data_IF_189969344991
#
_entry.id   IF_189969344991
#
_cell.length_a   1.000
_cell.length_b   1.000
_cell.length_c   1.000
_cell.angle_alpha   90.00
_cell.angle_beta   90.00
_cell.angle_gamma   90.00
#
_symmetry.space_group_name_H-M   'P 1'
#
loop_
_entity.id
_entity.type
_entity.pdbx_description
1 polymer ?
#
# COMPACT_ATOMS: atom_id res chain seq x y z
N UNK A 1 15.77 33.49 -54.35
CA UNK A 1 16.93 33.25 -53.33
C UNK A 1 16.37 32.61 -52.27
N UNK A 2 16.45 31.35 -52.14
CA UNK A 2 16.20 30.18 -51.06
C UNK A 2 16.94 30.46 -50.22
N UNK A 3 17.01 30.21 -48.98
CA UNK A 3 18.02 30.47 -47.70
C UNK A 3 16.98 29.44 -47.50
N UNK A 4 17.74 27.51 -47.15
CA UNK A 4 18.41 26.89 -46.24
C UNK A 4 18.29 27.06 -44.95
N UNK A 5 17.77 27.03 -43.63
CA UNK A 5 18.22 27.16 -42.49
C UNK A 5 18.20 25.25 -41.90
N UNK A 6 19.38 25.21 -41.56
CA UNK A 6 19.43 23.99 -41.06
C UNK A 6 18.90 23.18 -39.62
N UNK A 7 18.79 22.42 -39.41
CA UNK A 7 17.92 21.81 -37.89
C UNK A 7 19.83 21.57 -37.41
N UNK A 8 19.23 21.74 -35.99
CA UNK A 8 20.50 21.07 -34.63
C UNK A 8 20.31 21.46 -33.51
N UNK A 9 19.61 20.82 -32.30
CA UNK A 9 19.90 21.03 -30.80
C UNK A 9 18.65 20.53 -30.32
N UNK A 10 18.92 18.87 -29.60
CA UNK A 10 19.50 18.76 -28.57
C UNK A 10 18.61 18.40 -27.72
N UNK A 11 17.43 17.57 -27.38
CA UNK A 11 17.61 17.16 -25.58
C UNK A 11 17.33 17.90 -24.98
N UNK A 12 16.78 18.22 -23.75
CA UNK A 12 16.49 18.34 -22.59
C UNK A 12 15.37 17.35 -21.83
N UNK A 13 15.94 15.81 -21.49
CA UNK A 13 15.48 15.26 -21.02
C UNK A 13 16.04 15.59 -19.58
N UNK A 14 15.10 16.69 -18.95
CA UNK A 14 15.76 17.11 -16.84
C UNK A 14 14.79 15.79 -16.88
N UNK A 15 15.45 14.49 -16.30
CA UNK A 15 14.91 14.08 -15.15
C UNK A 15 15.04 14.17 -13.86
N UNK A 16 13.18 14.47 -13.45
CA UNK A 16 13.23 15.04 -12.68
C UNK A 16 13.93 14.43 -11.22
N UNK A 17 14.74 14.59 -11.07
CA UNK A 17 15.34 13.70 -9.93
C UNK A 17 14.81 14.19 -8.35
N UNK A 18 13.97 13.59 -7.82
CA UNK A 18 13.82 13.93 -6.56
C UNK A 18 14.58 13.88 -5.58
N UNK A 19 15.25 15.05 -5.02
CA UNK A 19 16.35 15.10 -3.97
C UNK A 19 15.56 14.87 -2.94
N UNK A 20 15.88 13.55 -2.05
CA UNK A 20 15.35 13.11 -1.10
C UNK A 20 16.27 13.95 0.16
N UNK A 21 15.91 14.96 0.58
CA UNK A 21 16.43 15.42 2.06
C UNK A 21 16.53 14.80 3.44
N UNK A 22 17.70 13.85 3.17
CA UNK A 22 18.03 12.98 4.39
C UNK A 22 18.60 14.33 5.55
N UNK A 23 17.85 13.14 7.15
CA UNK A 23 17.81 14.39 8.26
C UNK A 23 19.23 15.09 8.55
N UNK A 24 19.39 15.83 9.34
CA UNK A 24 20.74 16.66 9.42
C UNK A 24 21.38 16.07 10.42
N UNK A 25 22.00 15.18 9.84
CA UNK A 25 22.88 14.28 11.09
C UNK A 25 24.01 15.03 10.81
N UNK A 26 24.67 15.78 12.34
CA UNK A 26 26.27 15.97 12.77
C UNK A 26 26.88 15.41 11.80
N UNK A 27 28.02 16.33 11.58
CA UNK A 27 29.23 15.55 10.83
C UNK A 27 29.78 14.96 11.76
N UNK A 28 30.29 13.28 11.28
CA UNK A 28 30.85 12.35 11.99
C UNK A 28 29.97 12.01 12.97
N UNK A 29 28.93 11.75 12.56
CA UNK A 29 28.05 11.09 13.48
C UNK A 29 28.04 9.27 12.68
N UNK A 30 28.88 8.44 13.53
CA UNK A 30 28.97 6.77 13.65
C UNK A 30 27.64 6.36 13.96
N UNK A 31 27.26 5.25 12.91
CA UNK A 31 25.92 4.56 13.06
C UNK A 31 26.42 3.88 14.52
N UNK A 32 25.42 3.48 15.14
CA UNK A 32 25.28 2.62 16.61
C UNK A 32 25.61 1.10 16.11
N UNK A 33 26.04 0.16 16.70
CA UNK A 33 26.73 -1.04 16.15
C UNK A 33 25.25 -1.88 16.85
N UNK A 34 24.27 -1.31 17.78
CA UNK A 34 23.30 -1.89 17.98
C UNK A 34 22.13 -0.99 17.27
N UNK A 35 21.37 -1.70 16.28
CA UNK A 35 20.20 -1.22 15.82
C UNK A 35 19.29 -1.34 16.24
N UNK A 36 18.64 -1.22 17.50
CA UNK A 36 17.24 -1.45 18.26
C UNK A 36 16.39 -0.44 18.93
N UNK A 37 15.37 -0.07 18.59
CA UNK A 37 14.29 0.88 18.43
C UNK A 37 13.57 0.41 19.42
N UNK A 38 13.29 1.52 20.73
CA UNK A 38 11.79 0.75 21.57
C UNK A 38 11.28 1.94 21.38
N UNK A 39 9.64 2.10 20.83
CA UNK A 39 8.43 2.74 20.32
C UNK A 39 7.46 2.39 21.74
N UNK A 40 7.19 3.64 22.44
CA UNK A 40 6.02 3.45 22.60
C UNK A 40 4.44 3.63 21.70
N UNK A 41 3.56 2.86 22.20
CA UNK A 41 2.65 2.62 21.84
C UNK A 41 1.13 3.09 22.77
N UNK A 42 0.41 4.08 22.33
CA UNK A 42 -0.90 4.32 23.51
C UNK A 42 -1.71 3.18 24.13
N UNK A 43 -1.08 2.23 23.51
CA UNK A 43 -2.63 0.21 23.84
C UNK A 43 -2.23 -0.66 23.22
N UNK A 44 -3.39 -1.63 23.59
CA UNK A 44 -2.43 -2.89 23.23
C UNK A 44 -3.41 -2.71 21.88
N UNK A 45 -2.45 -3.12 20.69
CA UNK A 45 -3.42 -3.48 19.50
C UNK A 45 -4.32 -5.00 19.61
N UNK A 46 -5.46 -4.23 19.14
CA UNK A 46 -6.49 -5.15 18.95
C UNK A 46 -6.65 -6.16 17.57
N UNK A 47 -6.02 -5.70 16.38
CA UNK A 47 -6.00 -6.67 15.04
C UNK A 47 -4.89 -6.31 14.26
N UNK A 48 -3.91 -7.06 14.15
CA UNK A 48 -3.01 -6.37 13.00
C UNK A 48 -3.36 -6.88 11.94
N UNK A 49 -4.69 -7.56 11.32
CA UNK A 49 -4.91 -7.68 10.15
C UNK A 49 -5.74 -6.36 9.59
N UNK A 50 -4.70 -5.71 8.49
CA UNK A 50 -5.64 -4.68 8.04
C UNK A 50 -6.93 -4.33 7.64
N UNK A 51 -7.72 -5.04 7.46
CA UNK A 51 -8.95 -4.98 7.23
C UNK A 51 -9.91 -4.98 8.32
N UNK A 52 -9.21 -5.27 9.65
CA UNK A 52 -10.10 -4.84 11.23
C UNK A 52 -9.41 -4.23 12.12
N UNK A 53 -8.23 -3.60 11.63
CA UNK A 53 -7.68 -2.76 12.27
C UNK A 53 -8.39 -1.45 12.55
N UNK A 54 -8.55 -0.82 13.72
CA UNK A 54 -9.74 0.09 13.97
C UNK A 54 -8.87 1.50 14.59
N UNK A 55 -8.07 1.66 15.59
CA UNK A 55 -6.83 2.42 16.10
C UNK A 55 -5.76 2.69 16.03
N UNK A 56 -5.45 4.01 15.98
CA UNK A 56 -4.01 4.38 15.97
C UNK A 56 -2.58 3.06 16.50
N UNK A 57 -2.49 2.59 17.45
CA UNK A 57 -1.85 1.90 17.79
C UNK A 57 -0.98 0.80 17.15
N UNK A 58 -2.53 -0.12 16.63
CA UNK A 58 -2.55 -0.99 15.31
C UNK A 58 -1.86 -0.93 14.22
N UNK A 59 -2.45 0.38 13.84
CA UNK A 59 -2.14 1.40 12.70
C UNK A 59 -0.42 1.28 12.76
N UNK A 60 -0.16 1.54 13.31
CA UNK A 60 1.57 2.32 13.52
C UNK A 60 2.05 0.81 12.95
N UNK A 61 1.61 -0.31 13.88
CA UNK A 61 2.38 -1.28 13.68
C UNK A 61 2.66 -2.43 12.21
N UNK A 62 1.16 -2.03 11.79
CA UNK A 62 0.64 -2.64 10.48
C UNK A 62 1.67 -1.45 8.94
N UNK A 63 1.81 -0.67 9.22
CA UNK A 63 2.78 0.40 8.64
C UNK A 63 4.11 -0.39 8.52
N UNK A 64 4.62 -0.82 9.49
CA UNK A 64 6.17 -1.28 9.39
C UNK A 64 6.05 -2.66 9.18
N UNK A 65 4.87 -3.40 8.98
CA UNK A 65 4.64 -5.30 8.96
C UNK A 65 4.19 -4.77 6.87
N UNK A 66 3.71 -4.36 6.63
CA UNK A 66 3.17 -3.90 5.30
C UNK A 66 3.07 -2.88 4.61
N UNK A 67 3.35 -3.07 3.71
CA UNK A 67 3.58 -2.27 2.51
C UNK A 67 2.12 -2.09 1.16
N UNK A 68 1.65 -0.54 0.91
CA UNK A 68 0.48 -0.61 0.46
C UNK A 68 1.14 -0.43 -1.36
N UNK A 69 0.34 0.31 -2.12
CA UNK A 69 0.73 0.45 -3.66
C UNK A 69 1.93 2.01 -3.59
N UNK A 70 1.41 2.79 -2.66
CA UNK A 70 2.54 3.80 -2.53
C UNK A 70 2.52 3.68 -0.95
N UNK A 71 3.30 4.87 -0.28
CA UNK A 71 3.96 5.15 0.88
C UNK A 71 3.79 6.87 0.63
N UNK A 72 3.71 7.72 2.02
CA UNK A 72 4.08 8.55 2.17
C UNK A 72 5.85 8.97 2.70
N UNK A 73 6.27 9.85 2.20
CA UNK A 73 8.02 10.56 2.80
C UNK A 73 7.30 11.39 4.24
N UNK A 74 8.43 11.84 4.73
CA UNK A 74 8.71 12.56 5.77
C UNK A 74 7.87 14.27 5.78
N UNK A 75 7.57 14.87 4.45
CA UNK A 75 6.76 15.59 4.22
C UNK A 75 5.50 15.39 3.45
N UNK A 76 4.91 14.14 3.55
CA UNK A 76 3.61 13.56 3.29
C UNK A 76 3.46 13.35 1.95
N UNK A 77 4.71 13.80 1.41
CA UNK A 77 4.49 13.30 -0.55
C UNK A 77 4.12 11.68 -0.93
N UNK A 78 3.62 11.56 -1.71
CA UNK A 78 3.73 9.99 -2.32
C UNK A 78 4.86 9.67 -3.09
N UNK A 79 5.47 8.89 -2.44
CA UNK A 79 6.34 8.15 -2.74
C UNK A 79 6.19 6.60 -3.62
N UNK A 80 7.12 6.00 -3.83
CA UNK A 80 6.79 4.55 -4.77
C UNK A 80 6.48 3.55 -3.07
N UNK A 81 5.93 2.38 -3.14
CA UNK A 81 5.37 1.56 -2.19
C UNK A 81 5.39 0.17 -3.43
N UNK A 82 4.92 -0.63 -3.29
CA UNK A 82 4.66 -1.76 -3.83
C UNK A 82 4.72 -1.48 -5.99
N UNK A 83 4.07 -0.04 -5.72
CA UNK A 83 3.74 -0.27 -7.28
C UNK A 83 5.24 0.86 -7.46
N UNK A 84 5.74 1.16 -8.35
CA UNK A 84 6.90 1.90 -8.67
C UNK A 84 6.26 3.28 -9.93
N UNK A 85 5.26 3.00 -10.23
CA UNK A 85 4.44 4.22 -11.21
C UNK A 85 3.08 3.99 -11.15
N UNK A 86 2.34 5.22 -11.03
CA UNK A 86 0.62 5.21 -11.51
C UNK A 86 0.30 6.11 -12.89
N UNK A 87 -0.66 6.06 -13.25
CA UNK A 87 -1.18 6.77 -14.51
C UNK A 87 -2.29 6.77 -14.37
N UNK A 88 -2.99 7.99 -14.39
CA UNK A 88 -4.60 7.94 -14.86
C UNK A 88 -4.72 9.20 -16.13
N UNK A 89 -5.40 9.45 -17.07
CA UNK A 89 -5.81 10.09 -18.21
C UNK A 89 -6.79 11.15 -17.43
N UNK A 90 -8.00 10.58 -16.97
CA UNK A 90 -9.45 11.34 -16.17
C UNK A 90 -9.33 10.98 -15.38
N UNK A 91 -8.70 10.65 -14.18
CA UNK A 91 -8.78 10.58 -12.78
C UNK A 91 -9.53 9.25 -12.68
N UNK A 92 -10.45 9.01 -13.52
CA UNK A 92 -11.48 7.84 -13.01
C UNK A 92 -10.74 6.45 -13.38
N UNK A 93 -9.97 6.20 -14.39
CA UNK A 93 -9.49 5.21 -14.42
C UNK A 93 -7.66 5.09 -14.36
N UNK A 94 -7.35 4.56 -13.04
CA UNK A 94 -6.15 4.45 -12.63
C UNK A 94 -5.33 3.25 -13.00
N UNK A 95 -3.93 3.27 -13.56
CA UNK A 95 -2.79 1.85 -13.68
C UNK A 95 -2.12 1.81 -12.59
N UNK A 96 -2.08 1.11 -11.94
CA UNK A 96 -0.47 0.72 -11.31
C UNK A 96 0.59 -0.20 -11.91
N UNK A 97 1.98 0.25 -11.82
CA UNK A 97 2.73 -0.81 -12.47
C UNK A 97 3.27 -1.36 -10.89
N UNK A 98 3.20 -2.77 -10.60
CA UNK A 98 4.24 -3.32 -9.32
C UNK A 98 5.70 -3.84 -9.77
N UNK A 99 6.25 -3.45 -8.83
CA UNK A 99 7.88 -3.68 -8.32
C UNK A 99 7.47 -5.77 -8.94
N UNK A 100 8.68 -5.43 -9.89
CA UNK A 100 9.00 -7.60 -10.42
C UNK A 100 9.96 -8.34 -8.73
N UNK A 101 10.27 -7.19 -8.05
CA UNK A 101 10.55 -7.65 -6.79
C UNK A 101 10.34 -7.47 -5.42
N UNK A 102 8.74 -7.27 -5.60
CA UNK A 102 7.87 -7.37 -4.10
C UNK A 102 7.50 -8.50 -3.44
N UNK A 103 8.11 -9.05 -2.64
CA UNK A 103 7.85 -9.93 -1.76
C UNK A 103 7.06 -10.23 -0.64
N UNK A 104 6.76 -11.27 -0.29
CA UNK A 104 6.04 -11.63 1.16
C UNK A 104 7.33 -12.01 1.82
N UNK A 105 6.67 -12.14 3.39
CA UNK A 105 7.82 -12.31 3.96
C UNK A 105 8.24 -13.79 3.99
N UNK A 106 7.60 -14.56 3.43
CA UNK A 106 7.60 -15.90 3.14
C UNK A 106 8.75 -16.25 1.77
N UNK A 107 8.91 -14.96 0.97
CA UNK A 107 9.74 -15.11 -0.22
C UNK A 107 8.86 -15.56 -1.03
N UNK A 108 7.80 -15.58 -1.20
CA UNK A 108 6.46 -15.40 -1.95
C UNK A 108 6.62 -14.37 -2.71
N UNK A 109 6.19 -14.28 -4.34
CA UNK A 109 5.77 -12.69 -4.92
C UNK A 109 4.80 -12.18 -4.54
N UNK A 110 4.67 -10.95 -4.58
CA UNK A 110 3.69 -9.99 -4.48
C UNK A 110 3.08 -9.93 -5.65
N UNK A 111 2.02 -9.54 -5.93
CA UNK A 111 1.28 -9.61 -7.15
C UNK A 111 -0.04 -9.02 -7.04
N UNK A 112 -0.42 -8.23 -8.44
CA UNK A 112 -2.06 -7.61 -8.62
C UNK A 112 -2.82 -8.40 -7.92
N UNK A 113 -2.83 -9.62 -7.62
CA UNK A 113 -4.12 -10.20 -7.35
C UNK A 113 -3.97 -10.34 -5.90
N UNK A 114 -3.03 -10.45 -5.29
CA UNK A 114 -2.90 -10.09 -3.99
C UNK A 114 -3.98 -8.58 -3.43
N UNK A 115 -3.74 -7.26 -4.22
CA UNK A 115 -4.41 -6.21 -4.12
C UNK A 115 -5.72 -6.73 -4.68
N UNK A 116 -6.23 -7.27 -5.81
CA UNK A 116 -7.50 -7.68 -6.24
C UNK A 116 -8.24 -8.38 -5.27
N UNK A 117 -7.83 -9.25 -3.97
CA UNK A 117 -7.78 -10.39 -3.05
C UNK A 117 -8.37 -9.42 -2.23
N UNK A 118 -7.19 -8.64 -1.21
CA UNK A 118 -7.41 -7.56 -0.46
C UNK A 118 -8.72 -6.38 -0.40
N UNK A 119 -8.68 -6.31 -1.43
CA UNK A 119 -9.83 -4.41 -1.77
C UNK A 119 -10.96 -5.36 -1.51
N UNK A 120 -11.03 -6.75 -2.17
CA UNK A 120 -12.59 -7.15 -2.48
C UNK A 120 -13.05 -7.49 -0.98
N UNK A 121 -11.87 -8.43 0.10
CA UNK A 121 -11.87 -8.42 1.28
C UNK A 121 -12.83 -7.69 2.29
N UNK A 122 -11.72 -6.59 2.10
CA UNK A 122 -11.88 -4.97 2.31
C UNK A 122 -13.84 -4.60 2.63
N UNK A 123 -14.06 -5.22 1.30
CA UNK A 123 -15.49 -4.86 1.27
C UNK A 123 -16.48 -5.83 1.64
N UNK A 124 -16.33 -6.82 1.69
CA UNK A 124 -17.00 -7.67 1.93
C UNK A 124 -17.62 -8.11 2.96
N UNK A 125 -19.18 -7.98 3.03
CA UNK A 125 -19.80 -7.78 4.55
C UNK A 125 -18.90 -8.93 5.34
N UNK A 126 -18.87 -9.95 5.07
CA UNK A 126 -18.58 -10.73 5.36
C UNK A 126 -17.22 -10.45 6.84
N UNK A 127 -16.36 -9.75 6.22
CA UNK A 127 -15.11 -9.09 7.20
C UNK A 127 -15.57 -8.53 7.78
N UNK A 128 -16.56 -7.80 7.78
CA UNK A 128 -17.06 -6.43 9.00
C UNK A 128 -15.92 -5.28 9.17
N UNK A 129 -15.03 -5.02 7.97
CA UNK A 129 -14.28 -4.12 8.31
C UNK A 129 -14.50 -2.53 8.85
N UNK A 130 -14.38 -2.59 9.64
CA UNK A 130 -14.50 -1.03 10.19
C UNK A 130 -14.38 0.02 9.39
N UNK A 131 -13.15 -0.36 8.38
CA UNK A 131 -12.58 0.30 6.95
C UNK A 131 -13.67 0.58 5.91
N UNK A 132 -14.47 -0.65 5.85
CA UNK A 132 -14.81 -0.73 4.54
C UNK A 132 -15.29 0.25 3.96
N UNK A 133 -16.16 1.37 4.74
CA UNK A 133 -16.63 2.83 3.75
C UNK A 133 -15.03 3.84 3.30
N UNK A 134 -13.63 3.63 3.87
CA UNK A 134 -12.99 3.82 2.81
C UNK A 134 -12.64 3.51 1.41
N UNK A 135 -13.25 2.27 1.10
CA UNK A 135 -13.25 2.04 -0.39
C UNK A 135 -14.28 2.89 -0.87
N UNK A 136 -15.24 2.94 -0.30
CA UNK A 136 -16.48 4.30 -0.84
C UNK A 136 -16.08 5.42 -1.32
N UNK A 137 -15.04 5.69 0.31
CA UNK A 137 -14.62 7.45 -0.11
C UNK A 137 -13.70 7.26 -1.44
N UNK A 138 -12.76 6.35 -1.52
CA UNK A 138 -11.89 6.55 -2.40
C UNK A 138 -12.72 6.37 -4.13
N UNK A 139 -13.72 6.65 -3.70
CA UNK A 139 -14.92 5.93 -5.31
C UNK A 139 -14.41 4.83 -5.95
N UNK A 140 -13.94 3.41 -5.37
CA UNK A 140 -14.10 2.47 -6.29
C UNK A 140 -15.19 1.95 -6.63
N UNK A 141 -15.68 1.73 -7.53
CA UNK A 141 -16.35 1.37 -8.31
C UNK A 141 -17.06 0.14 -7.76
N UNK A 142 -18.71 -0.02 -7.52
CA UNK A 142 -19.56 -0.93 -7.16
C UNK A 142 -18.69 -1.56 -5.38
N UNK A 143 -17.83 -0.13 -4.68
CA UNK A 143 -17.79 -0.41 -3.25
C UNK A 143 -18.83 -0.52 -2.72
N UNK A 144 -19.45 0.91 -2.51
CA UNK A 144 -20.71 0.70 -1.71
C UNK A 144 -22.23 -0.06 -2.38
N UNK A 145 -22.32 -0.94 -3.48
CA UNK A 145 -23.10 -1.73 -3.48
C UNK A 145 -22.91 -3.30 -3.10
N UNK A 146 -21.50 -3.56 -2.65
CA UNK A 146 -21.07 -4.87 -2.17
C UNK A 146 -20.61 -4.50 -0.57
N UNK A 147 -20.62 -3.31 0.05
CA UNK A 147 -21.18 -3.07 1.62
C UNK A 147 -22.38 -3.29 1.56
N UNK A 148 -23.35 -3.10 1.23
CA UNK A 148 -24.37 -3.02 0.99
C UNK A 148 -25.16 -4.37 0.89
N UNK A 149 -24.15 -5.44 0.53
CA UNK A 149 -24.82 -6.87 0.19
C UNK A 149 -25.54 -6.48 -0.93
N UNK A 150 -25.76 -5.41 -1.40
CA UNK A 150 -26.01 -5.40 -3.44
C UNK A 150 -25.46 -6.30 -4.43
N UNK A 151 -24.44 -6.43 -4.52
CA UNK A 151 -23.22 -6.48 -5.54
C UNK A 151 -22.13 -7.82 -4.56
N UNK A 152 -21.75 -8.93 -5.33
CA UNK A 152 -20.66 -9.56 -4.72
C UNK A 152 -19.60 -9.14 -5.26
N UNK A 153 -18.11 -9.25 -3.85
CA UNK A 153 -17.21 -9.03 -3.90
C UNK A 153 -16.35 -8.67 -5.32
N UNK A 154 -16.59 -9.61 -6.28
CA UNK A 154 -16.07 -9.85 -7.46
C UNK A 154 -16.21 -8.53 -8.87
N UNK A 155 -17.32 -7.88 -8.10
CA UNK A 155 -17.89 -6.92 -8.94
C UNK A 155 -16.87 -5.35 -8.85
N UNK A 156 -15.98 -5.70 -7.49
CA UNK A 156 -15.50 -4.22 -7.23
C UNK A 156 -14.54 -3.90 -8.32
N UNK A 157 -14.16 -2.34 -8.75
CA UNK A 157 -13.87 -1.68 -9.85
C UNK A 157 -11.80 -2.37 -9.37
N UNK A 158 -11.61 -3.20 -9.28
CA UNK A 158 -9.95 -3.81 -9.43
C UNK A 158 -9.96 -4.94 -9.97
N UNK A 159 -8.95 -4.71 -10.70
CA UNK A 159 -8.60 -6.00 -11.43
C UNK A 159 -7.11 -6.00 -11.55
N UNK A 160 -6.31 -7.37 -11.52
CA UNK A 160 -5.06 -7.60 -11.96
C UNK A 160 -5.46 -7.76 -13.77
N UNK A 161 -4.70 -6.76 -14.19
CA UNK A 161 -4.50 -7.10 -15.98
C UNK A 161 -3.65 -8.41 -16.25
N UNK A 162 -2.25 -8.32 -15.75
CA UNK A 162 -1.58 -9.02 -15.24
C UNK A 162 -1.11 -9.31 -13.72
N UNK A 163 0.45 -10.18 -13.71
CA UNK A 163 1.16 -10.47 -12.32
C UNK A 163 1.62 -8.66 -11.55
N UNK A 164 2.07 -7.72 -12.23
CA UNK A 164 2.21 -6.80 -12.34
C UNK A 164 1.52 -5.60 -12.67
N UNK A 165 0.53 -5.29 -13.05
CA UNK A 165 -0.44 -4.21 -13.55
C UNK A 165 -1.82 -4.33 -13.02
N UNK A 166 -1.66 -3.49 -12.33
CA UNK A 166 -3.04 -3.12 -11.49
C UNK A 166 -4.13 -2.42 -11.67
N UNK A 167 -5.09 -2.52 -12.29
CA UNK A 167 -6.20 -1.49 -12.89
C UNK A 167 -7.19 -1.22 -12.28
N UNK A 168 -7.72 0.05 -11.58
CA UNK A 168 -8.88 0.52 -10.57
C UNK A 168 -9.71 1.23 -11.56
N UNK A 169 -10.81 0.78 -11.83
CA UNK A 169 -12.01 1.70 -12.01
C UNK A 169 -12.32 2.70 -11.02
N UNK A 170 -12.95 4.07 -10.62
CA UNK A 170 -13.55 4.74 -9.88
C UNK A 170 -14.54 5.30 -10.45
N UNK A 171 -15.86 5.05 -9.63
CA UNK A 171 -17.27 6.08 -10.16
C UNK A 171 -17.21 7.03 -10.17
N UNK A 172 -16.62 8.16 -10.09
CA UNK A 172 -16.29 9.45 -9.83
C UNK A 172 -14.88 9.91 -10.33
N UNK A 173 -14.48 11.01 -10.82
CA UNK A 173 -12.83 11.12 -11.52
C UNK A 173 -12.52 11.88 -9.80
N UNK A 174 -11.36 11.27 -9.11
CA UNK A 174 -10.64 11.41 -8.12
C UNK A 174 -9.05 11.57 -8.61
N UNK A 175 -8.63 13.07 -8.56
CA UNK A 175 -7.23 13.37 -9.16
C UNK A 175 -5.90 12.71 -7.56
N UNK A 176 -7.02 13.10 -6.46
CA UNK A 176 -5.79 12.44 -5.39
C UNK A 176 -6.41 11.01 -4.72
N UNK A 177 -6.53 10.15 -5.75
CA UNK A 177 -6.78 8.77 -5.50
C UNK A 177 -5.81 7.79 -5.20
N UNK A 178 -4.33 8.40 -5.57
CA UNK A 178 -3.16 8.04 -5.01
C UNK A 178 -2.60 7.83 -3.95
N UNK A 179 -3.29 9.33 -3.36
CA UNK A 179 -3.04 9.38 -2.04
C UNK A 179 -3.76 8.94 -1.36
N UNK A 180 -4.86 8.32 -1.24
CA UNK A 180 -5.80 6.93 -0.66
C UNK A 180 -5.10 6.07 -0.76
N UNK A 181 -4.54 5.54 -1.34
CA UNK A 181 -3.10 3.98 -1.58
C UNK A 181 -2.77 3.78 -0.55
N UNK A 182 -2.07 4.90 0.06
CA UNK A 182 -1.34 5.06 0.98
C UNK A 182 -1.81 4.41 2.57
N UNK A 183 -3.15 4.51 2.67
CA UNK A 183 -3.87 4.15 3.54
C UNK A 183 -3.87 2.51 3.89
N UNK A 184 -3.58 2.29 5.53
CA UNK A 184 -3.62 0.95 6.01
C UNK A 184 -4.61 -0.01 5.37
N UNK A 185 -5.85 0.74 5.04
CA UNK A 185 -7.07 -0.41 4.66
C UNK A 185 -6.77 -0.84 2.93
N UNK A 186 -6.33 -0.63 2.45
CA UNK A 186 -5.45 -0.56 0.93
C UNK A 186 -3.97 -1.82 1.12
N UNK A 187 -3.90 -1.89 2.03
CA UNK A 187 -2.40 -3.12 2.30
C UNK A 187 -3.40 -4.83 1.55
N UNK A 188 -2.14 -4.93 1.07
CA UNK A 188 -2.30 -6.07 0.59
C UNK A 188 -2.30 -7.21 1.99
N UNK A 189 -2.78 -8.02 1.71
CA UNK A 189 -2.90 -9.03 2.48
C UNK A 189 -2.65 -10.77 2.00
N UNK A 190 -1.95 -11.44 2.23
CA UNK A 190 -1.56 -12.80 1.53
C UNK A 190 -2.69 -13.95 1.82
N UNK A 191 -3.52 -14.37 0.81
CA UNK A 191 -4.66 -14.86 0.67
C UNK A 191 -4.39 -16.39 1.17
N UNK A 192 -3.31 -16.96 0.95
CA UNK A 192 -3.05 -18.40 1.58
C UNK A 192 -2.84 -18.40 3.06
N UNK A 193 -2.23 -17.10 3.71
CA UNK A 193 -2.07 -16.93 4.91
C UNK A 193 -3.67 -16.79 5.86
N UNK A 194 -4.39 -15.22 5.43
CA UNK A 194 -5.46 -15.32 5.94
C UNK A 194 -6.46 -16.67 5.85
N UNK A 195 -6.16 -17.40 4.92
CA UNK A 195 -7.17 -18.64 4.49
C UNK A 195 -6.69 -19.86 5.69
N UNK A 196 -5.53 -19.78 6.50
CA UNK A 196 -4.93 -20.63 7.46
C UNK A 196 -5.84 -20.22 8.18
N UNK A 197 -6.73 -19.39 8.63
CA UNK A 197 -7.48 -19.15 9.69
C UNK A 197 -7.40 -18.33 10.70
N UNK A 198 -8.36 -17.96 11.48
CA UNK A 198 -8.49 -17.20 12.94
C UNK A 198 -6.96 -16.50 13.86
N UNK A 199 -6.31 -17.92 13.67
CA UNK A 199 -5.06 -17.63 14.61
C UNK A 199 -3.63 -16.59 13.33
N UNK A 200 -3.77 -16.59 12.33
CA UNK A 200 -2.81 -15.83 11.19
C UNK A 200 -2.21 -15.18 11.00
N UNK A 201 -2.71 -13.72 12.61
CA UNK A 201 -2.25 -12.50 12.51
C UNK A 201 -1.23 -12.98 14.10
N UNK A 202 -1.57 -14.38 14.77
CA UNK A 202 -0.71 -14.39 15.85
C UNK A 202 0.57 -14.61 15.93
N UNK A 203 1.50 -14.37 16.26
CA UNK A 203 3.01 -14.99 16.86
C UNK A 203 3.23 -16.25 17.11
N UNK A 204 3.26 -17.42 16.20
CA UNK A 204 3.62 -18.46 16.07
C UNK A 204 4.91 -18.73 17.50
N UNK A 205 4.11 -19.01 18.36
CA UNK A 205 4.52 -19.50 19.71
C UNK A 205 5.98 -19.73 19.40
N UNK A 206 7.30 -19.36 19.22
CA UNK A 206 8.60 -19.89 19.69
C UNK A 206 8.94 -19.92 20.62
N UNK A 207 9.26 -21.48 21.18
CA UNK A 207 9.72 -21.74 22.38
C UNK A 207 10.91 -21.12 22.92
N UNK A 208 11.19 -20.19 22.67
CA UNK A 208 11.85 -19.01 23.55
C UNK A 208 10.81 -18.18 24.70
N UNK A 209 10.49 -18.83 25.44
CA UNK A 209 10.34 -18.34 27.10
C UNK A 209 11.38 -16.91 27.14
N UNK A 210 10.56 -15.81 27.20
CA UNK A 210 10.85 -14.84 27.80
C UNK A 210 11.47 -15.17 29.28
N UNK A 211 12.57 -15.09 29.02
CA UNK A 211 13.48 -15.16 30.34
C UNK A 211 13.38 -14.05 31.37
N UNK A 212 12.67 -12.92 31.93
CA UNK A 212 12.68 -12.16 32.41
C UNK A 212 13.82 -12.19 33.15
N UNK A 213 14.61 -11.45 32.83
CA UNK A 213 16.11 -11.34 33.84
C UNK A 213 15.83 -9.90 34.55
N UNK A 214 15.07 -9.52 35.40
CA UNK A 214 15.01 -8.30 36.59
C UNK A 214 14.07 -8.94 37.05
#
# INVERSE_FOLDING_TARGET
MKHSVSVTCCALLVSSISLSYAAEVPSGTVLAEKQELVRHIKDEPASLDPAKAVGLPEIQVIRDLFEGLVNQNEKGEIVPGVATQWKSNDNRIWTFTLRDNAKWADGTPVTAQDFVYSWQRLVDPKTLSPFAWFAALAGINNAQAIIDGKATPDQLGVTAVDAHTLKIQLDKPLPWFVNLTANFAFFPVQKANVESGKEWTKTRKSDRQWRLCS
#
